data_IF_161518292785
#
_entry.id   IF_161518292785
#
_cell.length_a   1.000
_cell.length_b   1.000
_cell.length_c   1.000
_cell.angle_alpha   90.00
_cell.angle_beta   90.00
_cell.angle_gamma   90.00
#
_symmetry.space_group_name_H-M   'P 1'
#
loop_
_entity.id
_entity.type
_entity.pdbx_description
1 polymer ?
#
# COMPACT_ATOMS: atom_id res chain seq x y z
N UNK A 1 -6.21 -20.32 -29.09
CA UNK A 1 -5.77 -20.95 -30.19
C UNK A 1 -5.33 -21.93 -31.12
N UNK A 2 -4.46 -22.91 -29.99
CA UNK A 2 -4.49 -24.65 -29.77
C UNK A 2 -5.45 -24.53 -29.94
N UNK A 3 -6.47 -24.95 -28.64
CA UNK A 3 -7.51 -25.53 -28.71
C UNK A 3 -8.86 -25.46 -29.84
N UNK A 4 -9.27 -24.34 -30.39
CA UNK A 4 -9.64 -24.11 -32.00
C UNK A 4 -9.25 -24.95 -33.10
N UNK A 5 -8.08 -25.26 -32.98
CA UNK A 5 -7.38 -25.75 -33.82
C UNK A 5 -7.18 -27.23 -33.62
N UNK A 6 -6.97 -27.71 -32.81
CA UNK A 6 -6.87 -29.10 -32.50
C UNK A 6 -8.66 -29.95 -32.38
N UNK A 7 -9.60 -28.65 -31.93
CA UNK A 7 -10.96 -29.48 -31.92
C UNK A 7 -11.53 -29.41 -33.70
N UNK A 8 -11.13 -28.73 -34.24
CA UNK A 8 -11.43 -28.68 -35.55
C UNK A 8 -10.72 -30.01 -36.68
N UNK A 9 -9.77 -30.00 -36.68
CA UNK A 9 -8.41 -30.83 -37.08
C UNK A 9 -8.39 -32.36 -36.50
N UNK A 10 -8.40 -32.34 -35.45
CA UNK A 10 -7.90 -33.75 -34.84
C UNK A 10 -8.71 -34.62 -34.26
N UNK A 11 -10.07 -34.43 -33.63
CA UNK A 11 -11.05 -35.12 -32.97
C UNK A 11 -11.54 -35.54 -33.75
N UNK A 12 -11.82 -36.94 -33.31
CA UNK A 12 -12.75 -37.88 -34.01
C UNK A 12 -14.43 -37.59 -33.55
N UNK A 13 -15.21 -37.50 -34.67
CA UNK A 13 -16.71 -37.30 -33.93
C UNK A 13 -17.13 -37.56 -33.15
N UNK A 14 -17.23 -38.97 -32.32
CA UNK A 14 -17.71 -38.43 -30.70
C UNK A 14 -16.74 -38.19 -30.03
N UNK A 15 -15.61 -37.68 -30.02
CA UNK A 15 -14.42 -36.55 -28.74
C UNK A 15 -15.20 -35.19 -28.93
N UNK A 16 -15.23 -34.76 -30.34
CA UNK A 16 -15.89 -33.24 -30.63
C UNK A 16 -17.34 -33.60 -29.99
N UNK A 17 -18.28 -34.53 -30.25
CA UNK A 17 -19.56 -33.90 -29.78
C UNK A 17 -19.23 -33.93 -27.76
N UNK A 18 -18.65 -34.60 -27.56
CA UNK A 18 -18.21 -34.71 -26.08
C UNK A 18 -17.73 -33.22 -25.69
N UNK A 19 -16.79 -32.68 -26.19
CA UNK A 19 -16.48 -31.40 -26.23
C UNK A 19 -17.14 -29.97 -25.94
N UNK A 20 -17.90 -30.31 -27.33
CA UNK A 20 -18.94 -29.39 -27.72
C UNK A 20 -20.40 -28.95 -26.46
N UNK A 21 -20.07 -30.21 -26.05
CA UNK A 21 -20.97 -30.42 -24.87
C UNK A 21 -20.52 -29.56 -23.97
N UNK A 22 -19.53 -30.12 -23.55
CA UNK A 22 -18.65 -29.70 -22.51
C UNK A 22 -18.44 -27.96 -22.17
N UNK A 23 -18.23 -27.13 -23.87
CA UNK A 23 -18.00 -25.98 -23.96
C UNK A 23 -19.37 -25.12 -23.34
N UNK A 24 -20.75 -26.29 -23.92
CA UNK A 24 -22.14 -25.65 -23.94
C UNK A 24 -22.34 -25.30 -22.12
N UNK A 25 -21.64 -26.63 -21.17
CA UNK A 25 -21.83 -26.62 -20.09
C UNK A 25 -20.84 -25.36 -18.98
N UNK A 26 -20.10 -25.16 -19.68
CA UNK A 26 -18.88 -23.72 -19.18
C UNK A 26 -19.44 -23.09 -19.65
N UNK A 27 -20.00 -22.84 -20.59
CA UNK A 27 -20.93 -21.00 -20.58
C UNK A 27 -21.71 -20.86 -19.54
N UNK A 28 -23.01 -21.73 -19.58
CA UNK A 28 -24.26 -21.68 -18.41
C UNK A 28 -22.94 -21.76 -17.04
N UNK A 29 -22.15 -22.31 -16.98
CA UNK A 29 -21.20 -22.40 -15.05
C UNK A 29 -20.58 -20.39 -15.62
N UNK A 30 -20.16 -20.43 -16.54
CA UNK A 30 -19.37 -18.77 -16.45
C UNK A 30 -20.75 -17.83 -15.90
N UNK A 31 -21.66 -17.48 -16.44
CA UNK A 31 -23.14 -16.30 -17.03
C UNK A 31 -23.24 -16.47 -15.20
N UNK A 32 -23.15 -18.01 -14.48
CA UNK A 32 -23.51 -17.91 -12.74
C UNK A 32 -23.12 -17.51 -11.77
N UNK A 33 -21.26 -17.13 -12.24
CA UNK A 33 -20.16 -16.60 -11.79
C UNK A 33 -20.77 -15.10 -11.36
N UNK A 34 -20.79 -14.37 -9.95
CA UNK A 34 -21.14 -13.23 -9.90
C UNK A 34 -19.78 -12.34 -9.99
N UNK A 35 -18.71 -12.57 -10.80
CA UNK A 35 -17.23 -11.61 -11.08
C UNK A 35 -17.81 -10.03 -10.47
N UNK A 36 -18.45 -9.47 -11.28
CA UNK A 36 -18.63 -7.92 -10.78
C UNK A 36 -19.05 -7.81 -9.31
N UNK A 37 -19.38 -8.79 -8.54
CA UNK A 37 -20.21 -8.60 -7.31
C UNK A 37 -18.58 -8.83 -6.07
N UNK A 38 -18.12 -9.68 -6.52
CA UNK A 38 -16.49 -10.29 -5.61
C UNK A 38 -15.26 -9.04 -5.88
N UNK A 39 -15.48 -9.00 -7.19
CA UNK A 39 -14.24 -7.83 -8.02
C UNK A 39 -14.44 -6.14 -7.24
N UNK A 40 -15.86 -5.87 -6.98
CA UNK A 40 -16.48 -4.51 -6.82
C UNK A 40 -16.40 -4.74 -5.14
N UNK A 41 -16.73 -5.65 -4.39
CA UNK A 41 -16.33 -5.42 -2.75
C UNK A 41 -14.90 -5.54 -2.72
N UNK A 42 -13.66 -6.54 -3.78
CA UNK A 42 -12.22 -6.42 -3.06
C UNK A 42 -12.22 -5.16 -3.61
N UNK A 43 -11.84 -4.71 -4.86
CA UNK A 43 -11.09 -3.55 -5.09
C UNK A 43 -11.70 -2.32 -4.15
N UNK A 44 -13.12 -2.04 -4.04
CA UNK A 44 -13.59 -1.16 -2.74
C UNK A 44 -12.59 -0.75 -1.67
N UNK A 45 -12.88 -2.35 -1.14
CA UNK A 45 -11.51 -2.58 0.09
C UNK A 45 -10.38 -1.91 -0.10
N UNK A 46 -9.98 -2.50 -1.22
CA UNK A 46 -8.57 -2.51 -1.36
C UNK A 46 -7.92 -0.55 -1.33
N UNK A 47 -8.96 0.31 -2.42
CA UNK A 47 -8.90 1.66 -2.63
C UNK A 47 -9.33 2.04 -1.38
N UNK A 48 -10.37 1.62 -0.16
CA UNK A 48 -10.31 2.27 0.94
C UNK A 48 -9.37 2.12 1.91
N UNK A 49 -8.98 1.10 1.62
CA UNK A 49 -7.47 1.05 2.75
C UNK A 49 -5.94 2.27 2.36
N UNK A 50 -6.11 1.91 0.82
CA UNK A 50 -5.23 2.70 0.00
C UNK A 50 -5.56 4.47 0.86
N UNK A 51 -6.67 4.76 0.57
CA UNK A 51 -6.64 5.93 0.97
C UNK A 51 -6.78 6.20 2.34
N UNK A 52 -7.21 5.54 3.35
CA UNK A 52 -6.97 5.35 4.55
C UNK A 52 -5.52 5.54 5.13
N UNK A 53 -4.74 5.06 4.51
CA UNK A 53 -3.22 4.65 4.76
C UNK A 53 -2.60 6.12 4.26
N UNK A 54 -2.54 7.00 2.92
CA UNK A 54 -2.22 7.86 2.53
C UNK A 54 -3.30 9.09 3.51
N UNK A 55 -4.08 9.08 4.16
CA UNK A 55 -4.65 9.81 5.08
C UNK A 55 -4.41 9.93 6.28
N UNK A 56 -3.04 8.95 6.55
CA UNK A 56 -2.39 8.91 8.40
C UNK A 56 -1.04 8.95 7.91
N UNK A 57 -0.47 9.56 6.89
CA UNK A 57 0.87 9.86 6.68
C UNK A 57 0.79 11.76 7.62
N UNK A 58 1.26 11.51 8.53
CA UNK A 58 1.96 12.84 8.93
C UNK A 58 2.69 13.62 8.50
N UNK A 59 1.81 15.16 8.91
CA UNK A 59 2.63 16.17 8.18
C UNK A 59 3.66 17.13 9.12
N UNK A 60 4.68 17.35 8.66
CA UNK A 60 5.56 18.48 10.03
C UNK A 60 5.03 19.60 9.96
N UNK A 61 4.11 20.04 9.25
CA UNK A 61 3.68 21.50 9.12
C UNK A 61 3.43 21.91 10.76
N UNK A 62 2.18 21.32 11.13
CA UNK A 62 1.36 21.59 12.04
C UNK A 62 2.63 21.78 13.50
N UNK A 63 3.67 20.55 13.84
CA UNK A 63 4.62 20.72 14.90
C UNK A 63 5.83 21.99 14.58
N UNK A 64 5.98 21.88 13.06
CA UNK A 64 7.13 23.42 13.04
C UNK A 64 6.62 24.28 13.01
N UNK A 65 5.16 24.94 12.52
CA UNK A 65 4.49 25.96 13.32
C UNK A 65 4.29 26.26 14.30
N UNK A 66 4.28 25.48 15.13
CA UNK A 66 4.07 25.34 17.11
C UNK A 66 5.56 25.72 17.42
N UNK A 67 6.87 24.90 16.38
CA UNK A 67 8.14 25.29 17.28
C UNK A 67 8.05 26.60 16.89
N UNK A 68 7.68 27.28 15.86
CA UNK A 68 7.86 29.02 15.57
C UNK A 68 7.67 29.55 16.17
N UNK A 69 5.93 29.41 16.57
CA UNK A 69 5.35 29.87 17.14
C UNK A 69 5.81 30.27 19.07
N UNK A 70 5.99 29.18 19.75
CA UNK A 70 6.20 29.27 21.19
C UNK A 70 7.71 29.29 21.29
N UNK A 71 8.78 28.95 20.67
CA UNK A 71 9.99 28.70 21.37
C UNK A 71 10.31 30.24 20.87
N UNK A 72 10.37 31.07 21.88
CA UNK A 72 10.89 32.80 21.19
C UNK A 72 12.61 32.91 21.39
N UNK A 73 13.52 34.33 21.16
CA UNK A 73 14.06 34.36 21.20
C UNK A 73 14.86 33.86 19.88
N UNK A 74 16.41 34.77 19.62
CA UNK A 74 16.73 34.47 18.21
C UNK A 74 18.12 34.74 18.51
N UNK A 75 19.19 33.95 19.82
CA UNK A 75 19.96 33.41 20.37
C UNK A 75 20.35 32.35 19.44
N UNK A 76 21.78 32.59 18.57
CA UNK A 76 22.34 31.10 18.38
C UNK A 76 22.18 29.93 19.00
N UNK A 77 22.00 29.35 19.96
CA UNK A 77 21.74 28.56 21.14
C UNK A 77 20.37 28.28 20.92
N UNK A 78 19.35 29.13 21.23
CA UNK A 78 17.86 28.69 20.52
C UNK A 78 17.49 28.68 19.48
N UNK A 79 18.38 29.30 18.20
CA UNK A 79 18.04 28.34 16.70
C UNK A 79 18.83 27.55 16.43
N UNK A 80 20.14 27.07 16.72
CA UNK A 80 20.51 25.77 16.93
C UNK A 80 19.39 24.56 17.75
N UNK A 81 18.90 25.03 18.57
CA UNK A 81 17.75 23.83 18.90
C UNK A 81 16.20 23.82 18.17
N UNK A 82 16.33 24.93 17.86
CA UNK A 82 14.71 24.72 16.30
C UNK A 82 14.97 23.93 15.66
N UNK A 83 16.39 24.17 14.71
CA UNK A 83 16.74 23.44 14.03
C UNK A 83 17.12 22.50 13.94
N UNK A 84 17.61 21.42 15.28
CA UNK A 84 17.52 20.19 15.90
C UNK A 84 16.17 19.40 16.27
N UNK A 85 15.10 20.42 16.79
CA UNK A 85 13.63 19.94 16.68
C UNK A 85 13.00 19.42 15.49
N UNK A 86 12.94 20.38 14.64
CA UNK A 86 12.65 20.36 13.07
C UNK A 86 13.37 19.02 12.39
N UNK A 87 14.86 19.08 12.44
CA UNK A 87 15.30 17.77 11.90
C UNK A 87 15.01 16.58 12.63
N UNK A 88 14.87 16.41 13.99
CA UNK A 88 14.48 14.92 14.70
C UNK A 88 13.16 14.77 14.36
N UNK A 89 11.90 15.72 13.70
CA UNK A 89 10.54 15.28 13.20
C UNK A 89 11.10 14.87 11.64
N UNK A 90 12.00 14.96 11.17
CA UNK A 90 12.52 14.24 9.60
C UNK A 90 12.92 13.43 9.66
N UNK A 91 13.97 13.18 10.97
CA UNK A 91 14.74 11.88 11.32
C UNK A 91 13.96 11.10 11.20
N UNK A 92 12.89 10.72 12.46
CA UNK A 92 11.81 9.86 13.13
C UNK A 92 10.82 9.78 11.59
N UNK A 93 10.32 10.42 10.57
CA UNK A 93 9.61 10.31 9.88
C UNK A 93 10.71 9.15 8.87
N UNK A 94 11.99 9.44 8.66
CA UNK A 94 12.90 9.00 7.41
C UNK A 94 13.07 7.43 8.34
N UNK A 95 13.43 7.36 9.52
CA UNK A 95 13.48 5.96 10.53
C UNK A 95 12.39 5.37 10.44
N UNK A 96 10.98 5.70 10.32
CA UNK A 96 9.94 4.56 10.15
C UNK A 96 9.54 4.14 8.71
N UNK A 97 9.67 5.17 7.70
CA UNK A 97 8.96 5.14 6.71
C UNK A 97 10.55 4.62 5.72
N UNK A 98 11.85 4.41 6.00
CA UNK A 98 12.42 3.15 5.57
C UNK A 98 11.95 1.77 6.06
N UNK A 99 11.34 1.39 7.33
CA UNK A 99 10.82 0.67 7.41
C UNK A 99 9.53 -0.26 6.91
N UNK A 100 8.64 1.04 6.19
CA UNK A 100 7.69 0.88 5.46
C UNK A 100 7.63 1.03 4.21
N UNK A 101 8.64 1.68 3.36
CA UNK A 101 8.61 2.07 1.92
C UNK A 101 9.84 1.54 1.38
N UNK A 102 9.81 0.36 0.23
CA UNK A 102 11.22 0.07 -0.37
C UNK A 102 12.46 1.04 -0.91
N UNK A 103 11.61 2.67 -1.30
CA UNK A 103 12.15 3.74 -1.99
C UNK A 103 12.93 4.15 -1.11
N UNK A 104 12.44 4.22 0.08
CA UNK A 104 13.39 5.23 1.19
C UNK A 104 13.95 4.45 2.19
N UNK A 105 13.78 3.02 1.52
CA UNK A 105 14.90 1.87 2.15
C UNK A 105 16.13 1.84 1.01
N UNK A 106 16.02 2.06 -0.17
CA UNK A 106 17.10 1.82 -1.21
C UNK A 106 17.69 3.59 -1.14
N UNK A 107 17.01 4.45 -0.91
CA UNK A 107 17.38 5.97 -0.63
C UNK A 107 18.63 5.95 0.54
N UNK A 108 18.18 5.77 2.08
CA UNK A 108 18.79 5.55 3.07
C UNK A 108 19.29 3.71 3.70
N UNK A 109 19.64 2.74 2.94
CA UNK A 109 20.03 1.74 3.43
C UNK A 109 20.29 1.86 4.75
N UNK A 110 21.38 2.76 5.36
CA UNK A 110 21.87 2.39 6.91
C UNK A 110 21.80 3.81 7.34
N UNK A 111 22.37 3.82 8.45
CA UNK A 111 22.20 4.62 9.55
C UNK A 111 23.37 5.82 8.66
N UNK A 112 24.58 5.53 8.04
CA UNK A 112 25.13 5.97 7.43
C UNK A 112 24.98 7.36 6.22
N UNK A 113 24.06 6.48 5.55
CA UNK A 113 23.60 6.94 4.24
C UNK A 113 22.47 8.40 5.24
N UNK A 114 21.61 8.19 6.43
CA UNK A 114 20.70 9.37 6.84
C UNK A 114 21.87 10.45 7.57
N UNK A 115 22.92 9.95 8.13
CA UNK A 115 23.75 11.20 8.65
C UNK A 115 24.25 11.94 7.27
N UNK A 116 25.09 11.17 6.27
CA UNK A 116 25.31 12.34 4.89
C UNK A 116 24.48 12.67 4.31
N UNK A 117 23.14 12.40 4.33
CA UNK A 117 21.83 13.44 4.40
C UNK A 117 21.59 14.89 4.84
N UNK A 118 22.18 14.78 6.31
CA UNK A 118 22.24 15.40 7.39
C UNK A 118 21.12 15.26 7.85
N UNK A 119 20.48 14.01 8.56
CA UNK A 119 19.21 14.28 9.22
C UNK A 119 19.73 13.63 10.76
N UNK A 120 21.02 13.33 11.00
CA UNK A 120 21.63 12.56 11.80
C UNK A 120 22.56 13.03 12.11
N UNK A 121 23.27 13.38 13.41
CA UNK A 121 24.26 13.31 13.69
C UNK A 121 25.44 12.14 13.91
N UNK A 122 26.55 11.97 14.26
CA UNK A 122 26.99 11.31 14.42
C UNK A 122 27.41 10.96 15.87
N UNK A 123 27.17 11.31 16.68
CA UNK A 123 26.66 11.54 18.29
C UNK A 123 25.59 10.81 18.60
N UNK A 124 24.41 11.47 17.53
CA UNK A 124 23.24 11.05 17.60
C UNK A 124 23.01 9.71 17.63
N UNK A 125 23.95 8.80 16.22
CA UNK A 125 23.60 7.67 15.79
C UNK A 125 24.26 6.79 17.02
N UNK A 126 25.70 7.40 17.98
CA UNK A 126 26.01 6.42 19.20
C UNK A 126 25.09 6.45 20.17
N UNK A 127 24.18 7.58 20.54
CA UNK A 127 23.48 8.11 21.12
C UNK A 127 21.85 6.32 20.64
N UNK A 128 21.94 6.90 19.65
CA UNK A 128 20.93 5.31 18.97
C UNK A 128 20.67 4.26 19.28
N UNK A 129 22.21 3.86 18.65
CA UNK A 129 22.90 2.37 19.00
C UNK A 129 22.87 2.12 20.33
N UNK A 130 22.96 3.23 21.35
CA UNK A 130 23.44 2.63 22.84
C UNK A 130 21.99 2.24 23.70
N UNK A 131 21.01 2.90 22.82
CA UNK A 131 19.53 2.66 23.38
C UNK A 131 18.86 1.30 22.79
N UNK A 132 19.75 0.32 22.28
CA UNK A 132 19.85 -1.27 22.09
C UNK A 132 18.84 -1.64 20.58
N UNK A 133 18.82 -0.24 20.18
CA UNK A 133 18.40 -0.66 18.48
C UNK A 133 19.08 -1.58 17.45
N UNK A 134 18.77 -2.65 17.45
CA UNK A 134 19.21 -3.29 16.25
C UNK A 134 18.43 -3.49 14.73
N UNK A 135 18.33 -2.28 14.53
CA UNK A 135 17.37 -1.46 13.51
C UNK A 135 15.73 -2.61 13.55
N UNK A 136 15.80 -3.43 14.18
CA UNK A 136 14.43 -3.83 14.16
C UNK A 136 13.66 -3.69 15.14
N UNK A 137 14.25 -2.93 16.26
CA UNK A 137 13.35 -2.77 17.86
C UNK A 137 12.39 -1.79 18.30
N UNK A 138 12.41 -1.02 16.49
CA UNK A 138 11.34 -0.05 16.85
C UNK A 138 11.52 1.20 17.42
N UNK A 139 12.94 1.21 18.00
CA UNK A 139 13.44 2.30 18.38
C UNK A 139 12.86 4.07 17.48
N UNK A 140 12.11 3.40 16.25
CA UNK A 140 12.13 4.95 15.29
C UNK A 140 11.86 5.87 15.91
N UNK A 141 11.18 6.13 16.79
CA UNK A 141 10.20 6.90 17.74
C UNK A 141 11.53 7.98 18.60
N UNK A 142 12.81 7.50 19.19
CA UNK A 142 13.48 8.22 20.07
C UNK A 142 14.00 9.11 19.83
N UNK A 143 14.26 10.09 18.49
CA UNK A 143 14.14 11.47 17.96
C UNK A 143 13.19 12.24 18.55
N UNK A 144 11.84 11.77 19.07
CA UNK A 144 10.56 12.55 19.28
C UNK A 144 10.89 12.74 21.05
N UNK A 145 11.73 12.00 21.27
CA UNK A 145 11.83 12.17 23.01
C UNK A 145 13.11 12.53 23.05
N UNK A 146 14.00 12.73 21.79
CA UNK A 146 15.00 13.78 22.26
C UNK A 146 14.55 15.48 21.67
N UNK A 147 13.29 15.30 21.04
CA UNK A 147 12.58 16.70 20.61
C UNK A 147 11.98 17.17 21.96
N UNK A 148 11.10 16.12 22.57
CA UNK A 148 10.84 16.78 24.42
C UNK A 148 11.79 17.24 25.12
N UNK A 149 12.97 16.22 25.23
CA UNK A 149 13.61 16.90 26.30
C UNK A 149 14.32 18.34 25.73
N UNK A 150 14.37 18.66 24.55
CA UNK A 150 15.01 20.32 23.92
C UNK A 150 13.49 21.05 24.34
N UNK A 151 12.17 21.04 24.13
CA UNK A 151 11.27 21.52 24.88
C UNK A 151 11.58 21.70 26.28
N UNK A 152 11.94 20.92 27.15
CA UNK A 152 11.71 21.01 28.56
C UNK A 152 13.30 21.70 29.02
N UNK A 153 14.11 22.10 28.16
CA UNK A 153 15.28 22.84 28.55
C UNK A 153 15.50 23.98 28.17
N UNK A 154 14.50 24.02 26.96
CA UNK A 154 14.21 25.87 26.31
C UNK A 154 13.02 26.18 27.47
N UNK A 155 12.07 25.62 27.61
CA UNK A 155 11.37 25.72 29.09
C UNK A 155 12.04 26.25 30.48
N UNK A 156 12.92 25.69 31.24
CA UNK A 156 13.62 26.24 32.04
C UNK A 156 14.71 26.68 31.48
N UNK A 157 15.01 27.04 30.34
CA UNK A 157 16.05 28.50 30.33
C UNK A 157 14.75 29.83 29.67
N UNK A 158 13.41 29.59 30.08
CA UNK A 158 12.80 31.02 29.76
C UNK A 158 12.58 31.32 28.15
N UNK A 159 13.04 30.43 27.67
CA UNK A 159 12.69 30.28 25.98
C UNK A 159 11.19 30.44 25.24
N UNK A 160 10.85 29.59 26.47
CA UNK A 160 8.75 29.24 26.04
C UNK A 160 8.02 29.92 27.19
N UNK A 161 7.96 31.57 26.90
CA UNK A 161 7.43 32.10 27.85
C UNK A 161 6.06 32.04 29.10
N UNK A 162 5.48 31.44 27.84
CA UNK A 162 3.92 30.84 27.89
C UNK A 162 3.47 29.17 28.14
N UNK A 163 2.94 29.28 29.67
CA UNK A 163 3.56 28.13 30.06
C UNK A 163 2.69 26.90 29.02
N UNK A 164 1.08 27.26 28.77
CA UNK A 164 0.90 26.30 28.05
C UNK A 164 1.45 26.15 26.37
N UNK A 165 2.42 26.99 25.91
CA UNK A 165 3.41 26.71 25.00
C UNK A 165 3.94 25.39 25.21
N UNK A 166 4.26 24.92 25.74
CA UNK A 166 4.88 23.36 26.48
C UNK A 166 3.93 22.30 26.01
N UNK A 167 2.82 22.46 26.57
CA UNK A 167 1.62 21.47 26.54
C UNK A 167 1.06 21.38 24.73
N UNK A 168 1.32 22.78 23.74
CA UNK A 168 0.89 22.45 22.57
C UNK A 168 2.32 22.04 22.14
N UNK A 169 2.94 22.22 22.48
CA UNK A 169 4.37 21.24 21.79
C UNK A 169 4.79 20.39 21.93
N UNK A 170 4.29 19.65 22.95
CA UNK A 170 4.68 17.94 23.39
C UNK A 170 3.41 17.88 22.81
N UNK A 171 2.31 17.74 22.74
CA UNK A 171 0.84 17.12 21.85
C UNK A 171 0.97 16.86 20.47
N UNK A 172 1.60 18.39 19.69
CA UNK A 172 1.83 18.26 18.73
C UNK A 172 3.75 17.26 18.31
N UNK A 173 3.88 16.87 19.46
CA UNK A 173 5.35 16.19 18.86
C UNK A 173 4.53 14.33 18.96
N UNK A 174 3.46 14.44 20.17
CA UNK A 174 2.89 12.82 20.23
C UNK A 174 1.80 13.08 19.39
N UNK A 175 1.16 13.68 18.78
CA UNK A 175 0.27 13.77 17.50
C UNK A 175 1.08 13.59 16.00
N UNK A 176 2.21 14.01 15.88
CA UNK A 176 3.00 13.40 15.03
C UNK A 176 3.63 12.23 14.82
N UNK A 177 4.38 11.74 16.11
CA UNK A 177 4.50 10.21 16.59
C UNK A 177 3.97 9.43 15.95
N UNK A 178 2.61 9.93 17.08
CA UNK A 178 0.79 9.34 16.67
C UNK A 178 0.74 8.60 15.30
N UNK A 179 1.02 9.70 14.50
CA UNK A 179 0.48 9.33 13.00
C UNK A 179 1.43 8.04 12.45
N UNK A 180 3.12 8.28 12.77
CA UNK A 180 3.70 7.50 11.98
C UNK A 180 3.42 6.16 12.74
N UNK A 181 3.27 5.77 14.20
CA UNK A 181 2.82 4.75 14.85
C UNK A 181 1.50 4.20 14.38
N UNK A 182 0.81 4.91 13.27
CA UNK A 182 -0.56 4.27 12.90
C UNK A 182 -0.24 3.76 11.78
N UNK A 183 0.47 4.39 10.92
CA UNK A 183 1.37 3.99 9.07
C UNK A 183 1.78 3.07 9.89
N UNK A 184 2.79 2.72 10.68
CA UNK A 184 3.60 1.62 10.61
C UNK A 184 2.59 0.57 11.17
N UNK A 185 1.36 0.98 12.24
CA UNK A 185 0.56 -0.30 12.45
C UNK A 185 0.02 -0.84 11.02
N UNK A 186 -0.38 -0.12 10.19
CA UNK A 186 -1.18 -0.21 9.11
C UNK A 186 -0.21 -0.83 7.63
N UNK A 187 0.98 -0.52 7.99
CA UNK A 187 2.31 -1.58 7.36
C UNK A 187 2.43 -3.06 7.72
N UNK A 188 2.10 -3.54 9.09
CA UNK A 188 2.06 -3.97 9.92
C UNK A 188 1.11 -5.28 9.29
N UNK A 189 -0.33 -4.93 9.81
CA UNK A 189 -1.76 -5.31 9.30
C UNK A 189 -2.18 -4.70 8.07
N UNK A 190 -1.73 -5.83 6.93
CA UNK A 190 -1.82 -5.64 6.28
C UNK A 190 -3.67 -6.55 5.52
N UNK A 191 -4.10 -5.56 4.48
CA UNK A 191 -5.67 -6.59 4.33
C UNK A 191 -5.37 -8.11 4.15
N UNK A 192 -6.57 -8.73 4.75
CA UNK A 192 -6.68 -10.28 4.97
C UNK A 192 -6.19 -10.95 3.75
N UNK A 193 -5.54 -11.98 3.79
CA UNK A 193 -5.33 -12.46 3.07
C UNK A 193 -6.10 -13.50 1.67
N UNK A 194 -6.99 -14.23 2.61
CA UNK A 194 -8.55 -14.50 2.51
C UNK A 194 -9.64 -13.84 1.40
N UNK A 195 -9.46 -12.28 1.34
CA UNK A 195 -10.30 -11.64 0.57
C UNK A 195 -9.51 -11.13 -0.42
N UNK A 196 -8.61 -11.70 -1.19
CA UNK A 196 -7.25 -11.42 -2.11
C UNK A 196 -7.80 -12.26 -2.62
N UNK A 197 -7.59 -13.93 -1.95
CA UNK A 197 -7.27 -15.62 -2.46
C UNK A 197 -8.97 -15.46 -3.19
N UNK A 198 -10.23 -15.43 -2.07
CA UNK A 198 -10.99 -15.43 -2.46
C UNK A 198 -11.34 -14.05 -4.24
N UNK A 199 -11.42 -13.46 -4.35
CA UNK A 199 -11.25 -12.71 -5.40
C UNK A 199 -10.70 -13.37 -6.35
N UNK A 200 -9.35 -13.98 -6.49
CA UNK A 200 -8.54 -14.25 -7.32
C UNK A 200 -9.18 -15.61 -7.76
N UNK A 201 -9.39 -16.22 -6.80
CA UNK A 201 -9.83 -17.72 -7.40
C UNK A 201 -11.32 -17.36 -8.32
N UNK A 202 -12.22 -16.87 -7.71
CA UNK A 202 -13.48 -16.46 -8.75
C UNK A 202 -13.36 -15.83 -9.98
N UNK A 203 -11.99 -15.09 -10.25
CA UNK A 203 -11.53 -14.25 -11.82
C UNK A 203 -11.05 -15.27 -11.88
N UNK A 204 -10.34 -16.35 -11.51
CA UNK A 204 -9.76 -17.30 -12.36
C UNK A 204 -10.42 -18.35 -12.79
N UNK A 205 -11.22 -19.01 -12.21
CA UNK A 205 -12.71 -19.62 -12.16
C UNK A 205 -12.98 -19.57 -13.50
N UNK A 206 -13.52 -18.02 -13.66
CA UNK A 206 -14.30 -17.37 -14.94
C UNK A 206 -13.40 -17.33 -15.64
N UNK A 207 -12.07 -17.50 -15.84
CA UNK A 207 -11.45 -17.11 -16.89
C UNK A 207 -10.77 -18.63 -17.62
N UNK A 208 -10.82 -19.80 -16.39
CA UNK A 208 -11.07 -21.00 -17.01
C UNK A 208 -11.84 -21.08 -17.79
N UNK A 209 -13.26 -21.14 -17.17
CA UNK A 209 -14.67 -21.56 -18.01
C UNK A 209 -14.69 -20.89 -18.94
N UNK A 210 -14.45 -19.63 -18.99
CA UNK A 210 -14.41 -19.01 -20.25
C UNK A 210 -13.39 -19.34 -21.55
N UNK A 211 -12.03 -19.56 -21.06
CA UNK A 211 -11.54 -20.25 -22.31
C UNK A 211 -12.38 -21.19 -22.96
N UNK A 212 -12.84 -22.54 -22.39
CA UNK A 212 -13.75 -23.17 -23.18
C UNK A 212 -15.31 -22.68 -23.69
N UNK A 213 -16.03 -21.86 -22.67
CA UNK A 213 -17.14 -21.22 -23.06
C UNK A 213 -17.22 -20.67 -24.60
N UNK A 214 -16.09 -19.79 -24.89
CA UNK A 214 -15.42 -19.03 -26.08
C UNK A 214 -14.94 -19.75 -26.88
N UNK A 215 -15.30 -21.34 -27.24
CA UNK A 215 -14.55 -21.61 -28.23
C UNK A 215 -15.78 -21.88 -29.67
N UNK A 216 -15.43 -21.78 -30.71
CA UNK A 216 -16.54 -21.35 -31.75
C UNK A 216 -16.62 -23.38 -31.80
N UNK A 217 -17.75 -23.54 -31.48
CA UNK A 217 -18.65 -24.78 -31.68
C UNK A 217 -18.81 -25.03 -33.78
N UNK A 218 -19.26 -26.06 -33.80
CA UNK A 218 -19.69 -25.87 -35.35
C UNK A 218 -20.95 -25.88 -35.58
N UNK A 219 -21.47 -24.44 -36.85
CA UNK A 219 -22.40 -23.74 -36.92
C UNK A 219 -23.32 -24.73 -37.37
N UNK A 220 -23.40 -26.05 -38.10
CA UNK A 220 -24.24 -26.79 -38.71
C UNK A 220 -24.82 -27.53 -37.79
N UNK A 221 -24.60 -27.59 -36.37
CA UNK A 221 -25.24 -28.02 -35.14
C UNK A 221 -26.14 -27.12 -34.48
N UNK A 222 -26.43 -25.70 -34.61
CA UNK A 222 -27.37 -24.64 -35.21
C UNK A 222 -27.81 -24.80 -33.04
N UNK A 223 -26.43 -24.84 -32.75
CA UNK A 223 -26.47 -24.64 -31.16
C UNK A 223 -26.86 -22.94 -30.73
N UNK A 224 -27.71 -22.97 -29.72
CA UNK A 224 -28.42 -21.69 -29.21
C UNK A 224 -27.17 -20.94 -28.76
N UNK A 225 -27.53 -19.75 -29.75
CA UNK A 225 -26.36 -18.37 -29.44
C UNK A 225 -25.04 -18.88 -30.28
N UNK A 226 -24.61 -19.71 -30.70
CA UNK A 226 -23.42 -20.31 -31.36
C UNK A 226 -23.33 -19.98 -32.75
N UNK A 227 -24.27 -19.64 -32.93
CA UNK A 227 -24.68 -19.32 -34.78
C UNK A 227 -23.32 -18.65 -35.77
N UNK A 228 -22.60 -18.04 -35.25
CA UNK A 228 -21.66 -17.19 -35.63
C UNK A 228 -20.01 -17.95 -35.09
N UNK A 229 -19.32 -18.29 -36.53
CA UNK A 229 -18.15 -19.05 -36.16
C UNK A 229 -16.90 -17.64 -36.15
N UNK A 230 -17.19 -16.87 -34.91
CA UNK A 230 -15.78 -16.11 -34.89
C UNK A 230 -14.35 -16.98 -33.86
N UNK A 231 -13.31 -16.52 -35.05
CA UNK A 231 -12.17 -17.52 -34.75
C UNK A 231 -11.50 -17.02 -33.08
N UNK A 232 -12.01 -15.72 -32.95
CA UNK A 232 -11.21 -14.77 -32.13
C UNK A 232 -12.36 -14.00 -31.45
N UNK A 233 -12.55 -14.59 -30.05
CA UNK A 233 -13.64 -13.94 -29.08
C UNK A 233 -13.39 -12.72 -28.49
N UNK A 234 -13.35 -11.56 -29.44
CA UNK A 234 -13.01 -10.05 -29.07
C UNK A 234 -14.08 -9.45 -27.87
N UNK A 235 -15.80 -10.13 -28.24
CA UNK A 235 -15.82 -9.39 -26.92
C UNK A 235 -15.51 -9.98 -25.44
N UNK A 236 -15.29 -11.40 -25.82
CA UNK A 236 -15.14 -11.89 -24.71
C UNK A 236 -13.82 -11.68 -23.85
N UNK A 237 -12.46 -11.05 -25.01
CA UNK A 237 -11.02 -10.62 -24.87
C UNK A 237 -11.64 -9.46 -24.20
N UNK A 238 -12.42 -8.53 -24.38
CA UNK A 238 -12.70 -7.15 -23.41
C UNK A 238 -13.54 -7.10 -22.71
N UNK A 239 -13.89 -8.57 -22.57
CA UNK A 239 -14.57 -8.29 -20.82
C UNK A 239 -13.70 -8.97 -20.20
N UNK A 240 -13.06 -9.73 -20.30
CA UNK A 240 -11.56 -10.32 -19.60
C UNK A 240 -10.36 -9.29 -19.57
N UNK A 241 -10.28 -8.49 -19.87
CA UNK A 241 -9.32 -7.27 -20.14
C UNK A 241 -9.67 -6.47 -18.77
N UNK A 242 -11.40 -5.88 -19.49
CA UNK A 242 -11.95 -5.22 -18.32
C UNK A 242 -11.56 -5.66 -16.15
N UNK A 243 -11.91 -7.33 -16.21
CA UNK A 243 -11.53 -8.21 -15.15
C UNK A 243 -10.18 -8.13 -14.66
N UNK A 244 -9.69 -8.50 -15.62
CA UNK A 244 -8.56 -8.50 -15.20
C UNK A 244 -7.36 -7.08 -14.85
N UNK A 245 -8.12 -5.94 -15.18
CA UNK A 245 -7.68 -4.49 -15.36
C UNK A 245 -8.42 -4.33 -14.03
N UNK A 246 -9.75 -4.59 -13.54
CA UNK A 246 -10.18 -3.97 -12.52
C UNK A 246 -9.21 -4.69 -11.37
N UNK A 247 -8.81 -5.96 -11.67
CA UNK A 247 -8.53 -7.01 -10.72
C UNK A 247 -6.86 -6.28 -10.34
N UNK A 248 -6.18 -5.49 -11.02
CA UNK A 248 -5.12 -5.07 -11.25
C UNK A 248 -4.64 -3.58 -10.61
N UNK A 249 -6.28 -3.13 -10.43
CA UNK A 249 -6.43 -1.45 -9.33
C UNK A 249 -6.51 -1.65 -8.16
#
# INVERSE_FOLDING_TARGET
MTMNVTSRFDFYPSIRSNFENFCLHCNKLSERIPVGLFLGFYVNLIVRYWWQRFCTIPWPDSLVLAICTYINGDSDAVNVRRHAMSRYVNLTYCLYMRGISSRVKLRYPTLEDIITAGLMTEEEKDLFLQSGDDEKSGNSFLPMVWAMELVNQLNNEGAIPIARGVDVLCQEIRSFRGGLGALWAYSYITVPLAYTQISTIVIYSYFVLSIFAWQSLDPTQNYLGHNIDSYIPIFGLLRLAFYMGWLKV
#
